data_IF_937811469117
#
_entry.id   IF_937811469117
#
_cell.length_a   1.000
_cell.length_b   1.000
_cell.length_c   1.000
_cell.angle_alpha   90.00
_cell.angle_beta   90.00
_cell.angle_gamma   90.00
#
_symmetry.space_group_name_H-M   'P 1'
#
loop_
_entity.id
_entity.type
_entity.pdbx_description
1 polymer ?
#
# COMPACT_ATOMS: atom_id res chain seq x y z
N UNK A 1 -32.75 -27.08 4.41
CA UNK A 1 -31.49 -27.03 2.87
C UNK A 1 -31.49 -25.36 3.24
N UNK A 2 -30.19 -24.90 2.37
CA UNK A 2 -29.90 -24.09 2.23
C UNK A 2 -28.51 -23.38 2.41
N UNK A 3 -28.12 -24.58 1.10
CA UNK A 3 -26.54 -24.08 1.31
C UNK A 3 -26.14 -22.79 0.81
N UNK A 4 -25.64 -22.42 1.46
CA UNK A 4 -24.77 -20.84 1.07
C UNK A 4 -23.94 -21.33 -0.37
N UNK A 5 -24.30 -20.62 -1.67
CA UNK A 5 -23.08 -21.15 -2.62
C UNK A 5 -22.31 -19.55 -2.44
N UNK A 6 -20.74 -19.98 -2.50
CA UNK A 6 -19.78 -18.70 -2.24
C UNK A 6 -19.86 -18.20 -3.51
N UNK A 7 -20.01 -16.89 -3.13
CA UNK A 7 -20.13 -16.07 -4.10
C UNK A 7 -18.89 -15.70 -5.20
N UNK A 8 -19.26 -15.66 -6.89
CA UNK A 8 -17.47 -15.65 -7.26
C UNK A 8 -18.13 -13.91 -7.70
N UNK A 9 -16.75 -12.93 -7.21
CA UNK A 9 -16.48 -11.95 -6.76
C UNK A 9 -16.46 -11.07 -6.04
N UNK A 10 -16.53 -11.07 -5.21
CA UNK A 10 -16.74 -10.02 -3.87
C UNK A 10 -14.92 -9.78 -4.28
N UNK A 11 -14.73 -7.99 -4.78
CA UNK A 11 -13.53 -7.60 -4.22
C UNK A 11 -13.68 -6.63 -3.08
N UNK A 12 -12.92 -6.68 -1.98
CA UNK A 12 -12.85 -6.72 -0.88
C UNK A 12 -13.49 -4.99 -0.81
N UNK A 13 -14.00 -4.88 0.21
CA UNK A 13 -15.03 -3.19 0.24
C UNK A 13 -13.57 -2.25 0.87
N UNK A 14 -13.16 -1.14 0.16
CA UNK A 14 -12.15 -0.38 0.28
C UNK A 14 -11.91 0.13 1.88
N UNK A 15 -10.99 0.18 2.53
CA UNK A 15 -10.61 0.63 3.58
C UNK A 15 -10.47 2.04 3.83
N UNK A 16 -11.89 3.10 4.23
CA UNK A 16 -11.93 4.29 3.76
C UNK A 16 -11.24 5.17 4.81
N UNK A 17 -10.96 6.61 4.25
CA UNK A 17 -10.25 7.35 5.50
C UNK A 17 -11.01 8.80 4.52
N UNK A 18 -11.44 9.50 5.68
CA UNK A 18 -12.07 10.89 5.50
C UNK A 18 -11.04 11.88 6.14
N UNK A 19 -10.39 12.56 5.96
CA UNK A 19 -9.31 13.45 6.71
C UNK A 19 -8.50 13.08 8.19
N UNK A 20 -7.92 11.76 8.01
CA UNK A 20 -7.55 11.14 9.16
C UNK A 20 -6.84 10.27 8.30
N UNK A 21 -6.20 8.99 9.11
CA UNK A 21 -4.89 8.36 8.95
C UNK A 21 -5.34 6.92 8.67
N UNK A 22 -4.82 5.96 7.92
CA UNK A 22 -4.55 4.23 7.99
C UNK A 22 -2.67 4.11 8.55
N UNK A 23 -3.09 3.41 9.11
CA UNK A 23 -1.66 3.32 9.36
C UNK A 23 -1.54 1.55 9.85
N UNK A 24 -0.80 0.58 8.85
CA UNK A 24 -0.46 -1.00 8.83
C UNK A 24 1.24 -0.50 9.08
N UNK A 25 1.81 -1.53 10.18
CA UNK A 25 3.03 -1.48 10.36
C UNK A 25 3.02 -2.86 11.56
N UNK A 26 4.50 -3.49 11.80
CA UNK A 26 5.13 -4.62 12.35
C UNK A 26 4.51 -6.07 11.43
N UNK A 27 3.79 -7.13 12.03
CA UNK A 27 3.94 -8.10 12.10
C UNK A 27 1.71 -8.04 11.98
N UNK A 28 1.78 -8.46 10.81
CA UNK A 28 0.20 -8.80 9.91
C UNK A 28 0.01 -9.02 8.67
N UNK A 29 -0.80 -9.67 8.02
CA UNK A 29 -0.58 -10.57 6.89
C UNK A 29 -1.10 -9.45 6.32
N UNK A 30 -0.52 -9.38 4.86
CA UNK A 30 -0.46 -8.60 3.69
C UNK A 30 -1.76 -9.38 2.47
N UNK A 31 -3.04 -9.25 2.40
CA UNK A 31 -3.37 -9.43 1.64
C UNK A 31 -3.13 -9.88 0.34
N UNK A 32 -3.13 -10.70 -0.61
CA UNK A 32 -3.18 -10.82 -2.14
C UNK A 32 -3.86 -9.39 -2.57
N UNK A 33 -4.84 -9.03 -2.40
CA UNK A 33 -5.66 -7.55 -2.76
C UNK A 33 -6.23 -6.93 -1.48
N UNK A 34 -5.98 -5.47 -1.70
CA UNK A 34 -6.49 -4.62 -0.21
C UNK A 34 -6.72 -3.32 -1.32
N UNK A 35 -8.15 -2.85 -0.88
CA UNK A 35 -8.49 -1.26 -1.48
C UNK A 35 -8.51 -0.42 -0.73
N UNK A 36 -8.07 0.69 -1.00
CA UNK A 36 -7.86 2.14 0.04
C UNK A 36 -8.72 3.40 -0.92
N UNK A 37 -9.58 3.86 -0.19
CA UNK A 37 -10.14 5.33 -0.40
C UNK A 37 -9.78 6.20 0.38
N UNK A 38 -8.61 7.44 0.11
CA UNK A 38 -8.79 7.97 0.72
C UNK A 38 -8.69 9.79 0.65
N UNK A 39 -9.76 10.66 1.31
CA UNK A 39 -9.70 11.96 0.82
C UNK A 39 -9.07 12.78 2.29
N UNK A 40 -7.86 13.69 1.53
CA UNK A 40 -7.68 14.42 3.00
C UNK A 40 -6.82 13.46 3.91
N UNK A 41 -6.67 12.60 3.26
CA UNK A 41 -6.48 11.88 4.65
C UNK A 41 -4.53 11.12 3.95
N UNK A 42 -4.34 9.94 4.87
CA UNK A 42 -2.67 9.62 4.89
C UNK A 42 -2.74 8.16 5.05
N UNK A 43 -2.62 7.60 3.81
CA UNK A 43 -2.20 5.66 4.22
C UNK A 43 -0.60 5.43 4.30
N UNK A 44 -0.28 4.62 5.76
CA UNK A 44 1.20 4.23 5.73
C UNK A 44 1.17 2.81 5.56
N UNK A 45 1.53 2.21 4.91
CA UNK A 45 2.07 1.02 4.96
C UNK A 45 3.66 0.51 5.22
N UNK A 46 3.71 -0.45 6.09
CA UNK A 46 4.84 -0.81 6.14
C UNK A 46 5.11 -2.73 6.43
N UNK A 47 5.62 -3.23 5.17
CA UNK A 47 5.69 -4.60 5.04
C UNK A 47 7.01 -5.30 5.22
N UNK A 48 8.01 -4.54 6.14
CA UNK A 48 9.39 -5.39 6.92
C UNK A 48 9.18 -6.48 7.19
N UNK A 49 8.10 -6.20 8.35
CA UNK A 49 7.74 -7.51 9.44
C UNK A 49 6.29 -8.04 8.67
N UNK A 50 5.71 -7.54 7.48
CA UNK A 50 4.62 -8.29 6.96
C UNK A 50 4.61 -9.61 6.69
N UNK A 51 4.13 -10.30 6.42
CA UNK A 51 3.46 -11.53 5.80
C UNK A 51 2.91 -11.38 4.21
N UNK A 52 3.08 -11.92 3.43
CA UNK A 52 2.68 -11.54 2.37
C UNK A 52 1.44 -12.93 1.90
N UNK A 53 0.33 -12.82 1.85
CA UNK A 53 -0.18 -13.43 1.76
C UNK A 53 0.23 -14.59 0.53
N UNK A 54 0.36 -13.74 -1.02
CA UNK A 54 0.82 -14.40 -2.12
C UNK A 54 1.75 -13.89 -2.97
N UNK A 55 2.28 -14.48 -3.50
CA UNK A 55 3.59 -13.65 -4.42
C UNK A 55 3.01 -12.20 -5.17
N UNK A 56 2.14 -11.99 -5.39
CA UNK A 56 2.32 -11.29 -6.01
C UNK A 56 0.74 -10.24 -4.99
N UNK A 57 0.88 -9.23 -4.89
CA UNK A 57 -0.09 -8.11 -3.66
C UNK A 57 -0.19 -7.24 -4.61
N UNK A 58 -1.88 -6.93 -4.63
CA UNK A 58 -1.87 -5.57 -5.22
C UNK A 58 -2.57 -4.54 -4.21
N UNK A 59 -2.46 -3.72 -3.94
CA UNK A 59 -3.41 -2.00 -3.24
C UNK A 59 -3.76 -1.46 -4.76
N UNK A 60 -4.89 -1.40 -4.32
CA UNK A 60 -5.54 -1.09 -5.67
C UNK A 60 -6.28 0.52 -4.72
N UNK A 61 -5.53 1.74 -4.90
CA UNK A 61 -5.74 2.92 -3.73
C UNK A 61 -6.07 4.38 -4.88
N UNK A 62 -7.70 4.56 -4.20
CA UNK A 62 -7.83 5.90 -4.79
C UNK A 62 -7.44 7.14 -3.85
N UNK A 63 -7.16 7.60 -4.13
CA UNK A 63 -6.56 9.36 -3.42
C UNK A 63 -6.98 10.82 -4.15
N UNK A 64 -7.78 11.46 -2.60
CA UNK A 64 -7.94 12.88 -3.11
C UNK A 64 -7.30 13.44 -2.26
N UNK A 65 -6.54 14.55 -2.54
CA UNK A 65 -6.05 15.22 -1.84
C UNK A 65 -5.46 14.85 -0.32
N UNK A 66 -4.64 13.62 -0.73
CA UNK A 66 -4.38 12.55 0.24
C UNK A 66 -2.88 11.96 0.09
N UNK A 67 -2.38 11.13 0.93
CA UNK A 67 -0.93 10.80 0.64
C UNK A 67 -0.77 9.39 1.10
N UNK A 68 0.30 8.81 0.73
CA UNK A 68 0.36 7.20 0.80
C UNK A 68 1.84 7.09 0.90
N UNK A 69 2.42 6.27 1.77
CA UNK A 69 3.64 5.96 2.08
C UNK A 69 3.82 4.47 2.91
N UNK A 70 4.62 3.63 1.20
CA UNK A 70 4.70 2.26 1.52
C UNK A 70 6.34 2.10 1.31
N UNK A 71 6.37 1.23 3.11
CA UNK A 71 8.19 1.13 2.97
C UNK A 71 8.29 -0.48 2.84
N UNK A 72 9.09 -1.33 2.05
CA UNK A 72 9.09 -2.23 1.20
C UNK A 72 10.50 -2.81 2.03
N UNK A 73 10.78 -4.21 2.54
CA UNK A 73 12.32 -4.96 2.76
C UNK A 73 12.58 -4.61 1.06
N UNK A 74 14.14 -5.04 1.11
CA UNK A 74 14.85 -5.35 0.18
C UNK A 74 14.67 -6.47 -0.28
N UNK A 75 14.87 -6.21 -1.95
CA UNK A 75 14.52 -7.07 -3.07
C UNK A 75 12.83 -7.22 -3.92
N UNK A 76 12.09 -6.42 -2.82
CA UNK A 76 10.77 -6.30 -2.89
C UNK A 76 10.35 -5.54 -4.28
N UNK A 77 9.95 -6.41 -5.44
CA UNK A 77 9.57 -5.35 -6.87
C UNK A 77 8.28 -4.56 -6.79
N UNK A 78 8.59 -3.28 -6.35
CA UNK A 78 7.05 -2.30 -6.87
C UNK A 78 7.34 -1.56 -8.23
N UNK A 79 6.15 -1.74 -8.28
CA UNK A 79 5.21 -1.29 -9.69
C UNK A 79 4.28 -0.18 -9.30
N UNK A 80 4.36 0.90 -9.99
CA UNK A 80 3.43 1.71 -9.64
C UNK A 80 2.85 2.23 -10.86
N UNK A 81 1.29 1.22 -11.34
CA UNK A 81 0.13 1.58 -12.22
C UNK A 81 -1.00 2.45 -11.90
N UNK A 82 -0.74 3.73 -11.15
CA UNK A 82 -1.98 4.45 -11.13
C UNK A 82 -1.95 5.38 -12.09
N UNK A 83 -3.31 5.73 -12.61
CA UNK A 83 -3.18 6.87 -12.61
C UNK A 83 -3.52 8.83 -12.05
N UNK A 84 -2.08 8.97 -12.47
CA UNK A 84 -1.96 10.44 -11.89
C UNK A 84 -2.98 11.67 -12.76
N UNK A 85 -3.89 12.26 -11.65
CA UNK A 85 -4.22 13.50 -12.05
C UNK A 85 -3.90 14.88 -11.69
N UNK A 86 -4.20 16.17 -11.78
CA UNK A 86 -3.89 17.03 -11.04
C UNK A 86 -2.90 17.38 -10.35
N UNK A 87 -1.49 17.91 -10.33
CA UNK A 87 -0.67 17.66 -9.57
C UNK A 87 -0.72 16.60 -8.76
N UNK A 88 -0.60 15.35 -8.78
CA UNK A 88 -0.04 14.28 -8.42
C UNK A 88 2.04 14.05 -8.21
N UNK A 89 2.26 13.83 -7.26
CA UNK A 89 3.63 13.37 -7.19
C UNK A 89 4.18 12.14 -6.89
N UNK A 90 4.46 11.26 -7.46
CA UNK A 90 4.97 9.71 -7.55
C UNK A 90 6.50 9.91 -7.21
N UNK A 91 7.04 9.13 -6.18
CA UNK A 91 8.70 9.33 -5.64
C UNK A 91 8.71 7.81 -5.31
N UNK A 92 9.49 6.98 -6.13
CA UNK A 92 9.46 5.42 -5.46
C UNK A 92 11.32 5.11 -5.92
N UNK A 93 11.37 4.70 -4.68
CA UNK A 93 13.46 4.99 -4.55
C UNK A 93 13.30 3.13 -3.62
N UNK A 94 13.02 2.21 -4.61
CA UNK A 94 13.38 0.88 -4.65
C UNK A 94 14.74 0.37 -5.13
N UNK A 95 15.20 -1.00 -3.79
CA UNK A 95 16.53 -1.71 -3.80
C UNK A 95 15.84 -2.43 -5.75
N UNK A 96 17.05 -3.13 -5.95
CA UNK A 96 16.82 -4.16 -6.94
C UNK A 96 16.08 -5.33 -6.80
N UNK A 97 14.96 -5.20 -7.52
CA UNK A 97 14.37 -7.03 -7.15
C UNK A 97 15.07 -8.18 -7.06
N UNK A 98 14.95 -8.81 -6.32
CA UNK A 98 15.46 -10.48 -6.28
C UNK A 98 14.35 -11.44 -7.08
N UNK A 99 14.59 -12.64 -7.67
CA UNK A 99 13.90 -13.43 -7.45
C UNK A 99 13.44 -14.82 -6.27
N UNK A 100 12.20 -14.41 -6.74
CA UNK A 100 11.56 -15.25 -5.07
C UNK A 100 10.89 -13.92 -4.13
N UNK A 101 11.05 -13.05 -4.25
CA UNK A 101 10.29 -11.87 -3.47
C UNK A 101 9.29 -11.45 -4.08
N UNK A 102 8.33 -11.32 -3.05
CA UNK A 102 6.74 -10.98 -3.53
C UNK A 102 7.14 -9.86 -4.42
N UNK A 103 6.23 -9.50 -5.40
CA UNK A 103 6.25 -8.56 -6.26
C UNK A 103 4.89 -7.43 -5.80
N UNK A 104 4.61 -6.35 -5.47
CA UNK A 104 3.84 -5.34 -5.24
C UNK A 104 3.40 -4.48 -6.30
N UNK A 105 2.18 -4.63 -6.71
CA UNK A 105 1.65 -3.45 -7.82
C UNK A 105 0.44 -2.67 -7.02
N UNK A 106 0.71 -1.28 -6.97
CA UNK A 106 0.08 -0.23 -6.78
C UNK A 106 -0.85 0.31 -7.87
N UNK A 107 -2.06 0.20 -8.06
CA UNK A 107 -3.12 0.57 -9.08
C UNK A 107 -4.06 1.67 -8.44
N UNK A 108 -4.79 2.03 -9.11
CA UNK A 108 -5.80 3.24 -9.04
C UNK A 108 -6.12 3.89 -9.32
N UNK A 109 -5.72 5.09 -8.95
CA UNK A 109 -5.98 6.40 -9.26
C UNK A 109 -5.59 7.91 -7.79
N UNK A 110 -4.89 8.62 -8.36
CA UNK A 110 -4.21 9.82 -7.51
C UNK A 110 -4.79 10.92 -8.09
N UNK A 111 -5.68 11.86 -7.34
CA UNK A 111 -5.83 13.81 -7.85
C UNK A 111 -5.61 14.60 -6.26
N UNK A 112 -4.13 15.21 -6.84
CA UNK A 112 -3.80 16.70 -6.18
C UNK A 112 -2.94 15.58 -4.93
N UNK A 113 -2.29 14.30 -4.71
CA UNK A 113 -1.61 13.31 -4.05
C UNK A 113 -0.76 12.84 -4.44
N UNK A 114 0.27 12.78 -3.45
CA UNK A 114 1.98 12.39 -2.98
C UNK A 114 1.82 10.84 -2.60
N UNK A 115 2.74 9.83 -3.67
CA UNK A 115 3.01 8.49 -3.62
C UNK A 115 4.53 8.42 -3.14
N UNK A 116 4.82 7.83 -1.85
CA UNK A 116 6.00 7.35 -1.57
C UNK A 116 6.26 6.04 -1.52
N UNK A 117 7.18 5.50 -2.16
CA UNK A 117 7.83 3.96 -2.14
C UNK A 117 9.28 4.21 -1.67
N UNK A 118 9.38 3.65 -0.73
CA UNK A 118 11.15 3.51 -0.31
C UNK A 118 11.59 1.70 0.23
N UNK A 119 12.51 1.53 -0.17
CA UNK A 119 12.95 0.15 0.76
C UNK A 119 13.61 0.47 1.86
N UNK A 120 13.67 -0.24 2.92
CA UNK A 120 14.79 0.11 4.06
C UNK A 120 14.77 -1.97 4.49
N UNK A 121 16.05 -1.76 5.44
CA UNK A 121 15.93 -3.11 6.05
C UNK A 121 15.26 -3.43 7.26
N UNK A 122 14.18 -4.20 7.72
CA UNK A 122 13.56 -4.84 8.66
C UNK A 122 14.40 -3.95 10.12
N UNK A 123 15.76 -4.21 9.99
CA UNK A 123 16.01 -3.95 10.98
C UNK A 123 16.43 -1.94 11.50
N UNK A 124 16.15 -1.56 10.35
CA UNK A 124 16.35 0.06 10.69
C UNK A 124 15.26 0.65 10.89
N UNK A 125 15.72 1.51 12.29
CA UNK A 125 14.61 2.41 12.66
C UNK A 125 14.08 3.61 11.46
N UNK A 126 12.81 3.35 11.40
CA UNK A 126 11.74 4.22 10.75
C UNK A 126 11.93 5.52 10.96
N UNK A 127 13.24 6.26 11.72
CA UNK A 127 13.05 7.61 12.71
C UNK A 127 12.46 8.81 12.37
N UNK A 128 12.20 9.15 11.40
CA UNK A 128 11.32 10.37 10.70
C UNK A 128 9.98 10.30 10.73
N UNK A 129 9.43 9.61 9.84
CA UNK A 129 8.06 9.59 9.73
C UNK A 129 7.68 8.92 10.81
N UNK A 130 7.74 8.03 11.63
CA UNK A 130 6.88 7.67 12.92
C UNK A 130 6.28 8.72 13.52
N UNK A 131 6.96 9.62 13.71
CA UNK A 131 7.15 10.93 14.72
C UNK A 131 6.04 11.86 14.08
N UNK A 132 6.05 11.90 12.68
CA UNK A 132 5.20 12.85 11.68
C UNK A 132 3.62 12.52 12.25
N UNK A 133 3.10 11.17 12.28
CA UNK A 133 2.15 10.60 12.20
C UNK A 133 1.95 10.35 13.80
N UNK A 134 2.25 10.92 14.76
CA UNK A 134 1.92 10.74 15.89
C UNK A 134 2.10 12.07 16.85
#
# INVERSE_FOLDING_TARGET
MGGHLPHPGQVPEPETSNMGSIQKSGEWLVPAYSAYKLNGADLFLDIRHATAAAPVITFDVTMTMASMTLVVPPGVHVEVQMTSKNWSDFKVQTSNPIPGAPRVIITGTSRASGLKVFTKHPNEPFGFWQKMFQ
#
